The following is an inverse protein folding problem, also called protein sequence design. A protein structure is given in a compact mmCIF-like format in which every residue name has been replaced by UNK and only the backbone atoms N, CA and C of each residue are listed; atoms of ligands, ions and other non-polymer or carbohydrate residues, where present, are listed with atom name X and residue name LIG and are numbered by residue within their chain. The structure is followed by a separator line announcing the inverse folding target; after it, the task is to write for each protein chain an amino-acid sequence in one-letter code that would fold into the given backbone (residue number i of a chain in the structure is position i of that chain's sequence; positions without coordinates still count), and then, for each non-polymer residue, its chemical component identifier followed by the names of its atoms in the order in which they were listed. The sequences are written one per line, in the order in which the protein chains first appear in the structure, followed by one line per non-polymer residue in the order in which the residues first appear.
data_IF_219675884849
#
_entry.id   IF_219675884849
#
_cell.length_a   1.000
_cell.length_b   1.000
_cell.length_c   1.000
_cell.angle_alpha   90.00
_cell.angle_beta   90.00
_cell.angle_gamma   90.00
#
_symmetry.space_group_name_H-M   'P 1'
#
loop_
_entity.id
_entity.type
_entity.pdbx_description
1 polymer ?
#
# COMPACT_ATOMS: atom_id res chain seq x y z
N UNK A 1 39.36 -3.26 4.80
CA UNK A 1 38.36 -1.81 4.30
C UNK A 1 38.16 -1.20 6.10
N UNK A 2 38.59 -0.29 6.00
CA UNK A 2 38.82 1.03 7.45
C UNK A 2 37.01 0.79 7.33
N UNK A 3 36.40 0.77 8.85
CA UNK A 3 34.88 0.97 9.06
C UNK A 3 34.51 2.24 9.04
N UNK A 4 33.46 3.01 7.97
CA UNK A 4 33.41 4.63 7.73
C UNK A 4 32.74 4.94 8.58
N UNK A 5 32.59 6.20 8.95
CA UNK A 5 31.63 6.49 10.12
C UNK A 5 30.66 7.19 9.51
N UNK A 6 29.53 6.80 9.79
CA UNK A 6 28.02 7.06 9.34
C UNK A 6 27.73 8.58 8.91
N UNK A 7 28.44 9.79 10.36
CA UNK A 7 28.04 11.07 10.38
C UNK A 7 28.43 11.71 9.38
N UNK A 8 29.98 11.13 8.85
CA UNK A 8 31.18 11.40 8.19
C UNK A 8 30.90 11.18 6.55
N UNK A 9 30.84 10.23 6.14
CA UNK A 9 30.65 9.57 4.77
C UNK A 9 29.62 8.48 5.06
N UNK A 10 27.97 9.59 4.55
CA UNK A 10 26.99 8.32 4.72
C UNK A 10 27.35 7.38 3.56
N UNK A 11 27.24 7.80 2.21
CA UNK A 11 27.25 6.85 1.06
C UNK A 11 28.17 5.75 1.16
N UNK A 12 29.58 6.18 1.65
CA UNK A 12 30.25 4.93 1.47
C UNK A 12 29.74 4.00 2.99
N UNK A 13 29.03 4.53 3.84
CA UNK A 13 28.75 3.58 4.84
C UNK A 13 27.67 3.15 4.36
N UNK A 14 27.16 3.45 3.46
CA UNK A 14 25.75 2.51 3.12
C UNK A 14 26.39 1.47 2.05
N UNK A 15 27.68 2.06 1.00
CA UNK A 15 27.94 0.94 0.39
C UNK A 15 28.64 -0.19 1.09
N UNK A 16 29.49 0.18 2.48
CA UNK A 16 30.13 -0.71 3.04
C UNK A 16 28.94 -1.56 3.63
N UNK A 17 28.10 -1.45 4.43
CA UNK A 17 26.73 -2.08 4.51
C UNK A 17 26.29 -2.97 3.71
N UNK A 18 26.24 -2.83 2.75
CA UNK A 18 25.68 -3.00 1.34
C UNK A 18 26.78 -4.83 1.23
N UNK A 19 28.10 -4.61 1.41
CA UNK A 19 29.03 -5.59 0.40
C UNK A 19 29.29 -6.41 1.71
N UNK A 20 29.50 -5.85 3.19
CA UNK A 20 29.96 -6.38 4.02
C UNK A 20 28.84 -7.43 5.13
N UNK A 21 27.76 -6.85 5.60
CA UNK A 21 26.62 -7.47 6.13
C UNK A 21 25.63 -7.17 5.24
N UNK A 22 24.91 -7.90 3.86
CA UNK A 22 24.10 -7.63 2.63
C UNK A 22 22.74 -7.90 3.39
N UNK A 23 22.65 -8.84 4.32
CA UNK A 23 21.36 -9.26 4.86
C UNK A 23 21.16 -8.18 6.08
N UNK A 24 21.25 -7.56 6.43
CA UNK A 24 20.65 -6.35 7.48
C UNK A 24 20.79 -5.19 6.79
N UNK A 25 21.18 -4.70 5.88
CA UNK A 25 21.36 -3.57 4.29
C UNK A 25 20.15 -3.51 3.80
N UNK A 26 19.67 -5.44 3.02
CA UNK A 26 18.70 -5.33 2.49
C UNK A 26 17.71 -5.39 2.66
N UNK A 27 17.60 -6.58 4.32
CA UNK A 27 16.42 -6.66 5.03
C UNK A 27 16.01 -5.12 5.29
N UNK A 28 16.70 -4.24 5.88
CA UNK A 28 16.32 -2.85 6.17
C UNK A 28 15.88 -1.97 5.28
N UNK A 29 16.88 -1.86 3.84
CA UNK A 29 16.24 -0.97 2.73
C UNK A 29 14.75 -1.93 2.44
N UNK A 30 14.42 -2.52 1.78
CA UNK A 30 13.20 -3.29 1.65
C UNK A 30 12.23 -2.99 2.86
N UNK A 31 12.02 -2.81 4.07
CA UNK A 31 11.16 -2.69 4.37
C UNK A 31 11.35 -1.26 5.16
N UNK A 32 12.05 -0.26 4.67
CA UNK A 32 12.26 1.38 4.11
C UNK A 32 11.36 1.67 3.59
N UNK A 33 11.43 1.03 2.02
CA UNK A 33 10.73 0.92 1.16
C UNK A 33 9.08 0.59 0.71
N UNK A 34 9.08 0.11 1.95
CA UNK A 34 7.27 -0.15 2.20
C UNK A 34 6.55 1.27 2.00
N UNK A 35 7.06 1.26 3.49
CA UNK A 35 6.04 2.49 3.96
C UNK A 35 6.49 3.82 2.68
N UNK A 36 7.53 4.12 1.78
CA UNK A 36 7.82 4.99 0.93
C UNK A 36 6.34 4.51 -0.30
N UNK A 37 6.62 3.10 -0.45
CA UNK A 37 5.72 3.34 -1.50
C UNK A 37 4.18 3.18 -1.41
N UNK A 38 3.77 2.96 0.40
CA UNK A 38 2.24 2.90 1.09
C UNK A 38 2.28 5.02 0.60
N UNK A 39 2.79 5.69 1.22
CA UNK A 39 2.65 6.86 1.34
C UNK A 39 2.93 7.73 -0.59
N UNK A 40 4.13 7.34 -0.96
CA UNK A 40 4.10 7.75 -2.23
C UNK A 40 3.30 7.23 -3.47
N UNK A 41 3.08 6.12 -3.98
CA UNK A 41 2.52 4.77 -4.73
C UNK A 41 1.13 4.86 -4.85
N UNK A 42 0.95 5.16 -3.77
CA UNK A 42 -0.56 4.78 -3.88
C UNK A 42 -1.22 6.06 -4.15
N UNK A 43 -1.23 7.59 -3.55
CA UNK A 43 -1.90 8.52 -4.47
C UNK A 43 -1.39 8.84 -5.85
N UNK A 44 -0.21 8.31 -6.33
CA UNK A 44 0.22 8.64 -7.81
C UNK A 44 -0.70 7.39 -8.24
N UNK A 45 -0.45 6.37 -8.49
CA UNK A 45 -1.24 4.72 -8.85
C UNK A 45 -2.77 5.47 -8.98
N UNK A 46 -3.19 6.32 -7.57
CA UNK A 46 -5.29 6.87 -7.75
C UNK A 46 -5.18 7.76 -8.84
N UNK A 47 -4.44 8.85 -8.93
CA UNK A 47 -4.06 10.36 -9.51
C UNK A 47 -3.84 10.00 -11.28
N UNK A 48 -3.07 9.02 -11.62
CA UNK A 48 -2.67 8.99 -12.94
C UNK A 48 -3.12 7.19 -13.14
N UNK A 49 -3.18 6.50 -13.15
CA UNK A 49 -3.37 5.20 -13.26
C UNK A 49 -5.07 5.13 -13.21
N UNK A 50 -5.89 4.05 -12.13
CA UNK A 50 -6.95 3.83 -11.89
C UNK A 50 -7.51 3.90 -10.36
N UNK A 51 -8.78 4.09 -10.43
CA UNK A 51 -9.43 4.49 -9.01
C UNK A 51 -8.91 3.31 -8.25
N UNK A 52 -9.72 3.28 -6.74
CA UNK A 52 -9.51 1.96 -6.12
C UNK A 52 -11.10 1.50 -6.27
N UNK A 53 -11.40 0.00 -6.24
CA UNK A 53 -12.21 -0.98 -6.02
C UNK A 53 -13.30 -0.31 -5.92
N UNK A 54 -14.19 -0.59 -5.78
CA UNK A 54 -15.75 -0.65 -5.32
C UNK A 54 -15.99 -1.46 -4.01
N UNK A 55 -16.04 -0.60 -2.90
CA UNK A 55 -17.01 -1.93 -1.71
C UNK A 55 -17.68 -3.03 -2.32
N UNK A 56 -17.30 -4.46 -1.96
CA UNK A 56 -18.36 -5.31 -2.38
C UNK A 56 -19.37 -5.31 -1.21
N UNK A 57 -20.68 -5.92 -1.33
CA UNK A 57 -21.43 -5.93 -0.50
C UNK A 57 -21.12 -6.76 0.62
N UNK A 58 -20.75 -6.79 1.62
CA UNK A 58 -20.72 -7.51 2.90
C UNK A 58 -21.45 -7.91 3.81
N UNK A 59 -22.84 -6.86 3.30
CA UNK A 59 -23.93 -7.36 4.57
C UNK A 59 -25.06 -8.06 4.04
N UNK A 60 -24.82 -8.57 2.83
CA UNK A 60 -25.92 -9.40 2.62
C UNK A 60 -26.92 -8.88 1.14
N UNK A 61 -27.86 -8.94 1.08
CA UNK A 61 -28.30 -8.54 0.17
C UNK A 61 -29.08 -7.19 -0.08
N UNK A 62 -28.81 -6.38 -0.74
CA UNK A 62 -28.83 -4.93 -0.79
C UNK A 62 -30.32 -4.76 -0.44
N UNK A 63 -30.70 -4.45 0.42
CA UNK A 63 -32.01 -4.11 0.59
C UNK A 63 -32.01 -2.25 0.51
N UNK A 64 -33.21 -2.08 -0.09
CA UNK A 64 -33.48 -0.45 -0.54
C UNK A 64 -33.82 -0.15 0.72
N UNK A 65 -33.57 1.10 0.90
CA UNK A 65 -33.73 1.89 2.17
C UNK A 65 -34.76 2.85 1.82
N UNK A 66 -36.01 2.00 1.35
CA UNK A 66 -37.54 2.65 1.05
C UNK A 66 -38.43 1.93 1.60
N UNK A 67 -39.58 3.23 1.61
CA UNK A 67 -40.81 2.30 2.30
C UNK A 67 -41.15 1.55 0.89
N UNK A 68 -42.43 0.55 1.85
CA UNK A 68 -42.73 -0.50 0.95
C UNK A 68 -43.93 0.29 -0.14
N UNK A 69 -43.58 -0.06 -1.15
CA UNK A 69 -44.66 0.51 -2.39
C UNK A 69 -45.27 -1.00 -2.78
N UNK A 70 -46.70 -1.35 -2.73
CA UNK A 70 -47.19 -2.57 -3.00
C UNK A 70 -47.20 -2.68 -4.61
N UNK A 71 -46.58 -3.40 -5.32
CA UNK A 71 -46.66 -4.09 -6.35
C UNK A 71 -47.89 -4.31 -7.01
N UNK A 72 -48.05 -4.06 -8.66
CA UNK A 72 -49.85 -4.51 -8.89
C UNK A 72 -49.10 -5.48 -9.92
N UNK A 73 -49.96 -6.67 -9.95
CA UNK A 73 -49.74 -8.22 -11.27
C UNK A 73 -49.06 -9.44 -10.27
N UNK A 74 -49.69 -10.47 -11.07
CA UNK A 74 -49.69 -11.51 -9.61
C UNK A 74 -50.59 -11.33 -8.91
N UNK A 75 -52.00 -11.15 -8.81
CA UNK A 75 -53.05 -11.42 -8.23
C UNK A 75 -53.72 -12.47 -9.20
N UNK A 76 -53.85 -13.44 -8.10
CA UNK A 76 -54.69 -14.69 -8.74
C UNK A 76 -55.75 -14.50 -9.76
#
# INVERSE_FOLDING_TARGET
MSYPVYFKEPVRWLRYQAHNKPHLFYSAFIAALGPVFLFAGTPLRRKFLYADAEPVPMDGYPVPNRPRNPPAGYED
#
